data_IF_583059470970
#
_entry.id   IF_583059470970
#
_cell.length_a   1.000
_cell.length_b   1.000
_cell.length_c   1.000
_cell.angle_alpha   90.00
_cell.angle_beta   90.00
_cell.angle_gamma   90.00
#
_symmetry.space_group_name_H-M   'P 1'
#
loop_
_entity.id
_entity.type
_entity.pdbx_description
1 polymer ?
#
# COMPACT_ATOMS: atom_id res chain seq x y z
N UNK A 1 -58.64 -5.81 24.49
CA UNK A 1 -57.91 -7.30 24.74
C UNK A 1 -57.30 -7.58 22.98
N UNK A 2 -55.89 -7.24 22.85
CA UNK A 2 -55.75 -8.39 21.52
C UNK A 2 -54.33 -7.78 21.52
N UNK A 3 -53.35 -9.58 21.71
CA UNK A 3 -52.44 -9.67 21.91
C UNK A 3 -51.82 -9.83 20.75
N UNK A 4 -50.28 -8.80 19.98
CA UNK A 4 -49.78 -9.04 19.03
C UNK A 4 -48.67 -10.23 20.03
N UNK A 5 -48.52 -11.15 19.44
CA UNK A 5 -47.66 -12.25 19.32
C UNK A 5 -46.16 -11.69 18.73
N UNK A 6 -45.18 -11.83 18.97
CA UNK A 6 -43.78 -11.33 18.41
C UNK A 6 -43.48 -13.10 18.11
N UNK A 7 -42.91 -12.70 17.04
CA UNK A 7 -42.36 -14.09 16.39
C UNK A 7 -40.81 -13.48 15.73
N UNK A 8 -39.94 -13.88 17.02
CA UNK A 8 -38.12 -13.76 16.70
C UNK A 8 -37.82 -15.27 16.47
N UNK A 9 -37.75 -15.25 15.08
CA UNK A 9 -36.68 -15.99 14.70
C UNK A 9 -35.12 -15.83 14.43
N UNK A 10 -34.91 -16.52 15.68
CA UNK A 10 -33.46 -16.60 15.77
C UNK A 10 -32.94 -17.76 15.28
N UNK A 11 -31.78 -17.82 14.10
CA UNK A 11 -31.03 -18.72 13.08
C UNK A 11 -30.15 -18.66 13.69
N UNK A 12 -29.67 -19.54 14.47
CA UNK A 12 -28.38 -20.13 14.93
C UNK A 12 -27.85 -21.00 13.55
N UNK A 13 -26.64 -20.52 13.27
CA UNK A 13 -25.64 -21.23 12.00
C UNK A 13 -24.40 -21.50 12.95
N UNK A 14 -24.39 -22.57 13.32
CA UNK A 14 -23.39 -23.47 13.97
C UNK A 14 -22.47 -23.82 12.56
N UNK A 15 -21.47 -23.20 12.65
CA UNK A 15 -20.05 -23.24 12.11
C UNK A 15 -19.18 -24.55 13.23
N UNK A 16 -19.33 -25.89 12.28
CA UNK A 16 -18.43 -26.66 12.86
C UNK A 16 -16.53 -26.28 12.75
N UNK A 17 -15.92 -26.49 13.86
CA UNK A 17 -14.52 -26.33 14.07
C UNK A 17 -13.85 -27.41 13.72
N UNK A 18 -13.32 -27.43 12.69
CA UNK A 18 -12.45 -28.28 11.93
C UNK A 18 -10.93 -27.95 12.46
N UNK A 19 -10.23 -28.86 13.16
CA UNK A 19 -9.32 -28.90 14.68
C UNK A 19 -7.85 -29.04 13.48
N UNK A 20 -6.79 -28.07 13.42
CA UNK A 20 -5.84 -28.67 12.68
C UNK A 20 -4.75 -28.78 13.16
N UNK A 21 -4.28 -30.02 13.90
CA UNK A 21 -3.20 -30.14 14.77
C UNK A 21 -2.57 -31.61 14.57
N UNK A 22 -2.28 -32.09 13.27
CA UNK A 22 -1.57 -33.31 12.73
C UNK A 22 -0.39 -32.74 11.75
N UNK A 23 0.46 -32.30 11.90
CA UNK A 23 1.56 -32.36 10.74
C UNK A 23 2.86 -32.92 11.88
N UNK A 24 2.87 -34.18 11.46
CA UNK A 24 4.00 -34.95 12.34
C UNK A 24 5.41 -34.49 11.56
N UNK A 25 6.49 -34.97 12.24
CA UNK A 25 7.70 -34.79 12.25
C UNK A 25 8.15 -35.68 11.01
N UNK A 26 9.49 -35.49 10.04
CA UNK A 26 10.15 -36.03 9.54
C UNK A 26 11.80 -35.25 9.52
N UNK A 27 12.54 -35.89 10.67
CA UNK A 27 13.92 -36.26 10.85
C UNK A 27 14.38 -36.49 9.72
N UNK A 28 15.20 -35.63 9.09
CA UNK A 28 16.58 -36.42 7.93
C UNK A 28 17.86 -35.84 8.55
N UNK A 29 18.62 -36.92 8.99
CA UNK A 29 19.64 -36.82 9.47
C UNK A 29 21.03 -37.89 7.85
N UNK A 30 22.31 -36.92 7.71
CA UNK A 30 23.10 -37.33 7.62
C UNK A 30 23.15 -37.10 5.63
N UNK A 31 24.31 -36.44 5.40
CA UNK A 31 26.10 -37.25 5.44
C UNK A 31 26.87 -36.14 5.35
N UNK A 32 27.90 -36.46 5.89
CA UNK A 32 29.38 -35.53 5.38
C UNK A 32 29.86 -36.39 4.67
N UNK A 33 30.69 -35.76 3.22
CA UNK A 33 31.95 -36.22 2.69
C UNK A 33 32.48 -35.44 2.41
N UNK A 34 33.68 -34.70 3.07
CA UNK A 34 35.08 -34.43 2.90
C UNK A 34 35.61 -35.35 1.78
N UNK A 35 35.83 -34.88 0.71
CA UNK A 35 37.26 -35.16 0.18
C UNK A 35 37.65 -34.75 -1.22
N UNK A 36 38.75 -33.56 -0.93
CA UNK A 36 39.99 -33.35 -1.99
C UNK A 36 40.05 -33.84 -3.88
N UNK A 37 39.86 -32.69 -4.01
CA UNK A 37 40.54 -32.02 -5.57
C UNK A 37 41.56 -31.67 -5.98
N UNK A 38 42.44 -32.40 -6.75
CA UNK A 38 43.93 -31.90 -6.91
C UNK A 38 43.94 -30.63 -7.54
N UNK A 39 45.29 -29.87 -7.15
CA UNK A 39 45.73 -29.14 -8.11
C UNK A 39 46.07 -29.10 -9.61
N UNK A 40 45.62 -28.73 -10.61
CA UNK A 40 46.32 -28.72 -11.91
C UNK A 40 46.26 -26.87 -12.33
N UNK A 41 48.04 -26.93 -12.32
CA UNK A 41 48.28 -25.56 -13.06
C UNK A 41 48.57 -26.34 -14.47
N UNK A 42 47.92 -24.97 -15.25
CA UNK A 42 48.29 -24.83 -16.48
C UNK A 42 47.23 -24.80 -17.80
N UNK A 43 47.11 -24.14 -18.55
CA UNK A 43 48.21 -22.96 -19.31
C UNK A 43 47.40 -22.00 -19.84
N UNK A 44 47.79 -20.48 -19.51
CA UNK A 44 46.70 -19.41 -19.88
C UNK A 44 47.26 -18.82 -21.52
N UNK A 45 46.12 -19.57 -22.20
CA UNK A 45 46.26 -18.82 -24.05
C UNK A 45 44.93 -17.88 -24.11
N UNK A 46 46.17 -16.60 -24.01
CA UNK A 46 45.02 -15.57 -24.20
C UNK A 46 44.36 -15.38 -25.65
N UNK A 47 43.30 -15.89 -25.76
CA UNK A 47 42.17 -15.83 -27.22
C UNK A 47 41.49 -14.57 -27.11
N UNK A 48 41.68 -13.22 -27.38
CA UNK A 48 40.53 -11.72 -27.30
C UNK A 48 39.77 -12.30 -27.92
N UNK A 49 38.96 -13.44 -26.79
CA UNK A 49 37.25 -12.81 -27.53
C UNK A 49 36.39 -11.92 -27.51
N UNK A 50 36.48 -11.06 -28.47
CA UNK A 50 35.93 -9.79 -28.43
C UNK A 50 33.95 -10.20 -28.09
N UNK A 51 34.20 -9.77 -27.03
CA UNK A 51 32.72 -9.83 -26.08
C UNK A 51 32.14 -8.80 -26.80
N UNK A 52 31.28 -8.87 -28.08
CA UNK A 52 30.09 -7.99 -28.47
C UNK A 52 29.59 -7.58 -27.34
N UNK A 53 29.34 -6.78 -27.04
CA UNK A 53 28.38 -5.98 -25.51
C UNK A 53 27.09 -5.88 -26.49
N UNK A 54 26.54 -7.30 -25.96
CA UNK A 54 24.88 -6.27 -26.63
C UNK A 54 24.13 -5.87 -25.44
N UNK A 55 24.30 -4.51 -25.63
CA UNK A 55 23.44 -3.32 -24.99
C UNK A 55 22.23 -3.57 -25.31
N UNK A 56 21.77 -4.60 -24.13
CA UNK A 56 20.03 -4.92 -23.85
C UNK A 56 19.84 -3.65 -23.62
N UNK A 57 19.14 -3.05 -24.96
CA UNK A 57 18.21 -1.82 -24.91
C UNK A 57 16.87 -2.12 -23.82
N UNK A 58 17.12 -1.47 -22.55
CA UNK A 58 15.91 -1.49 -22.01
C UNK A 58 14.82 -0.65 -22.07
N UNK A 59 14.06 -1.49 -22.63
CA UNK A 59 12.36 -0.80 -22.78
C UNK A 59 12.22 -0.05 -21.82
N UNK A 60 12.28 1.18 -21.14
CA UNK A 60 11.54 1.60 -20.22
C UNK A 60 10.10 1.76 -20.33
N UNK A 61 9.98 0.71 -19.58
CA UNK A 61 8.13 0.67 -19.17
C UNK A 61 7.33 1.96 -19.21
N UNK A 62 6.47 2.28 -19.58
CA UNK A 62 5.72 3.31 -19.56
C UNK A 62 4.96 3.17 -18.08
N UNK A 63 5.88 3.38 -17.34
CA UNK A 63 5.57 3.25 -15.67
C UNK A 63 3.73 4.23 -15.39
N UNK A 64 3.27 5.38 -16.65
CA UNK A 64 2.51 5.94 -16.13
C UNK A 64 1.05 5.47 -15.99
N UNK A 65 0.33 5.83 -15.18
CA UNK A 65 -0.97 5.45 -14.92
C UNK A 65 -2.20 6.53 -14.98
N UNK A 66 -3.43 6.33 -15.00
CA UNK A 66 -4.44 7.51 -14.69
C UNK A 66 -4.95 6.74 -13.52
N UNK A 67 -5.25 5.48 -13.22
CA UNK A 67 -6.07 4.83 -12.42
C UNK A 67 -5.12 3.41 -11.55
N UNK A 68 -5.33 2.97 -10.12
CA UNK A 68 -4.59 1.90 -9.68
C UNK A 68 -4.48 0.69 -10.16
N UNK A 69 -5.88 0.38 -11.30
CA UNK A 69 -6.15 -0.54 -11.89
C UNK A 69 -5.24 -0.73 -12.81
N UNK A 70 -4.45 0.29 -13.58
CA UNK A 70 -3.60 0.16 -14.61
C UNK A 70 -2.26 -0.16 -13.97
N UNK A 71 -2.12 -0.12 -12.78
CA UNK A 71 -1.01 -1.25 -12.56
C UNK A 71 -1.09 -2.10 -11.67
N UNK A 72 0.07 -2.46 -12.05
CA UNK A 72 0.72 -4.21 -11.73
C UNK A 72 0.03 -4.94 -10.25
N UNK A 73 -0.07 -6.14 -9.49
CA UNK A 73 -0.58 -6.69 -8.16
C UNK A 73 0.32 -6.04 -7.58
N UNK A 74 -0.70 -5.41 -6.08
CA UNK A 74 -0.20 -4.76 -4.77
C UNK A 74 0.39 -3.04 -5.91
N UNK A 75 0.09 -2.51 -6.50
CA UNK A 75 0.70 -1.41 -6.65
C UNK A 75 -0.33 -0.42 -6.96
N UNK A 76 0.12 0.81 -6.75
CA UNK A 76 -0.77 1.74 -6.55
C UNK A 76 -0.27 2.95 -7.85
N UNK A 77 -1.47 3.82 -8.20
CA UNK A 77 -1.37 5.00 -9.05
C UNK A 77 -0.82 5.85 -8.29
N UNK A 78 0.68 6.44 -7.98
CA UNK A 78 1.05 7.21 -6.85
C UNK A 78 1.45 8.40 -7.69
N UNK A 79 0.93 9.77 -7.84
CA UNK A 79 1.43 10.80 -8.50
C UNK A 79 1.26 10.32 -10.22
N UNK A 80 0.20 9.71 -10.27
CA UNK A 80 0.39 9.41 -12.22
C UNK A 80 1.65 8.28 -12.83
N UNK A 81 2.28 7.94 -11.43
CA UNK A 81 3.31 6.38 -11.99
C UNK A 81 3.18 5.18 -10.81
N UNK A 82 2.68 3.82 -11.46
CA UNK A 82 3.27 2.90 -11.01
C UNK A 82 3.72 2.81 -9.54
N UNK A 83 3.62 2.51 -8.84
CA UNK A 83 4.75 1.99 -7.36
C UNK A 83 3.98 1.21 -6.21
N UNK A 84 4.51 0.90 -4.99
CA UNK A 84 4.53 0.31 -4.04
C UNK A 84 4.11 1.82 -3.19
N UNK A 85 3.25 1.40 -1.91
CA UNK A 85 3.71 2.12 -0.71
C UNK A 85 4.42 2.02 0.09
N UNK A 86 5.18 0.86 0.14
CA UNK A 86 6.26 0.65 0.63
C UNK A 86 7.56 2.11 0.36
N UNK A 87 7.39 2.40 -1.05
CA UNK A 87 8.45 2.70 -1.93
C UNK A 87 8.26 4.54 -1.36
N UNK A 88 7.35 4.85 -0.73
CA UNK A 88 7.17 6.46 -0.08
C UNK A 88 7.55 6.48 1.33
N UNK A 89 7.77 5.40 1.59
CA UNK A 89 7.99 5.19 3.61
C UNK A 89 9.66 4.85 3.43
N UNK A 90 10.62 5.01 4.34
CA UNK A 90 11.64 3.93 4.36
C UNK A 90 11.52 3.16 4.89
N UNK A 91 11.39 2.02 4.60
CA UNK A 91 11.07 0.19 5.39
C UNK A 91 12.67 -0.62 5.67
N UNK A 92 13.43 0.40 4.61
CA UNK A 92 14.10 -1.07 4.99
C UNK A 92 15.75 -0.62 5.96
N UNK A 93 15.60 -1.36 6.97
CA UNK A 93 17.13 -1.22 7.58
C UNK A 93 16.98 -1.47 9.09
N UNK A 94 17.53 -1.50 10.11
CA UNK A 94 17.91 -1.37 11.55
C UNK A 94 17.43 -0.16 12.00
N UNK A 95 16.15 -0.18 11.96
CA UNK A 95 15.55 1.20 12.49
C UNK A 95 15.46 0.90 14.05
N UNK A 96 16.38 2.13 14.79
CA UNK A 96 16.37 2.37 15.92
C UNK A 96 15.10 2.60 16.82
N UNK A 97 13.86 2.82 15.74
CA UNK A 97 12.44 3.11 16.36
C UNK A 97 11.60 2.99 15.10
N UNK A 98 10.17 2.39 14.74
CA UNK A 98 9.40 1.69 13.64
C UNK A 98 8.04 2.66 13.93
N UNK A 99 7.56 3.50 13.31
CA UNK A 99 6.33 3.95 13.39
C UNK A 99 6.15 3.57 12.10
N UNK A 100 4.62 4.28 12.57
CA UNK A 100 3.05 4.29 12.35
C UNK A 100 2.01 5.13 12.17
N UNK A 101 1.44 5.48 11.50
CA UNK A 101 0.65 6.71 11.63
C UNK A 101 -0.92 5.88 12.33
N UNK A 102 -1.26 6.64 13.32
CA UNK A 102 -2.35 6.48 14.19
C UNK A 102 -3.67 6.63 13.79
N UNK A 103 -3.55 8.26 13.24
CA UNK A 103 -4.80 8.99 13.31
C UNK A 103 -3.59 10.22 12.34
N UNK A 104 -4.54 11.10 11.27
CA UNK A 104 -4.25 12.02 10.54
C UNK A 104 -5.39 12.99 10.71
N UNK A 105 -4.82 14.13 11.00
CA UNK A 105 -5.96 15.04 10.72
C UNK A 105 -6.08 15.70 9.50
N UNK A 106 -6.63 15.83 8.55
CA UNK A 106 -6.90 16.46 7.21
C UNK A 106 -7.95 17.56 7.05
N UNK A 107 -7.51 18.70 6.65
CA UNK A 107 -8.48 19.63 6.49
C UNK A 107 -9.01 19.62 4.69
N UNK A 108 -10.30 20.20 4.64
CA UNK A 108 -10.30 20.45 3.13
C UNK A 108 -10.50 21.67 2.66
N UNK A 109 -10.52 22.49 1.22
CA UNK A 109 -10.56 23.68 1.01
C UNK A 109 -12.43 24.51 1.59
N UNK A 110 -13.07 23.72 1.96
CA UNK A 110 -14.09 23.91 2.11
C UNK A 110 -14.66 24.26 3.70
N UNK A 111 -13.43 23.94 4.75
CA UNK A 111 -13.22 24.06 5.46
C UNK A 111 -14.02 23.23 6.43
N UNK A 112 -14.07 21.45 6.26
CA UNK A 112 -14.11 20.51 6.89
C UNK A 112 -12.95 20.00 7.01
N UNK A 113 -12.81 19.54 8.72
CA UNK A 113 -12.13 18.97 9.22
C UNK A 113 -12.33 17.26 9.78
N UNK A 114 -11.45 16.46 9.47
CA UNK A 114 -11.53 14.97 9.51
C UNK A 114 -10.33 14.65 9.98
N UNK A 115 -10.67 13.58 10.96
CA UNK A 115 -9.40 12.50 11.59
C UNK A 115 -9.56 10.95 10.80
N UNK A 116 -8.83 10.57 10.47
CA UNK A 116 -8.42 9.45 9.41
C UNK A 116 -8.00 8.49 10.01
N UNK A 117 -8.08 7.60 10.47
CA UNK A 117 -7.39 6.57 11.50
C UNK A 117 -6.80 5.45 10.30
N UNK A 118 -6.26 4.66 10.66
CA UNK A 118 -5.62 3.63 9.29
C UNK A 118 -6.57 2.57 8.52
N UNK A 119 -6.35 3.03 7.63
CA UNK A 119 -7.44 2.10 6.40
C UNK A 119 -8.64 2.86 6.83
N UNK A 120 -9.40 3.85 7.74
CA UNK A 120 -10.66 4.63 7.48
C UNK A 120 -10.81 5.47 6.15
N UNK A 121 -11.84 6.19 6.00
CA UNK A 121 -11.89 7.30 4.88
C UNK A 121 -12.97 7.80 5.46
N UNK A 122 -13.25 9.27 4.52
CA UNK A 122 -14.28 10.14 4.73
C UNK A 122 -14.90 10.09 3.05
N UNK A 123 -15.83 10.45 3.24
CA UNK A 123 -16.53 10.82 1.89
C UNK A 123 -16.90 12.25 1.64
N UNK A 124 -16.78 12.97 0.15
CA UNK A 124 -18.25 14.26 0.09
C UNK A 124 -19.46 13.76 0.00
N UNK A 125 -20.52 14.67 0.13
CA UNK A 125 -21.75 14.72 0.17
C UNK A 125 -21.63 13.80 -0.80
N UNK A 126 -23.06 13.13 -0.56
CA UNK A 126 -23.22 11.93 -1.57
C UNK A 126 -22.32 10.65 -1.50
N UNK A 127 -21.67 10.37 -0.99
CA UNK A 127 -20.25 9.49 -1.30
C UNK A 127 -19.68 9.32 -2.71
N UNK A 128 -19.36 10.76 -3.72
CA UNK A 128 -19.02 10.82 -4.64
C UNK A 128 -17.09 10.72 -4.84
N UNK A 129 -16.84 11.48 -3.69
CA UNK A 129 -15.37 11.17 -3.77
C UNK A 129 -14.82 10.50 -2.39
N UNK A 130 -14.39 9.91 -2.14
CA UNK A 130 -13.74 9.26 -0.78
C UNK A 130 -12.63 9.36 -1.22
N UNK A 131 -11.72 9.85 0.42
CA UNK A 131 -10.46 9.73 0.67
C UNK A 131 -10.17 9.11 1.98
N UNK A 132 -9.41 8.35 1.96
CA UNK A 132 -8.71 6.90 2.71
C UNK A 132 -7.21 7.48 3.12
N UNK A 133 -6.95 6.96 4.22
CA UNK A 133 -5.64 6.70 4.90
C UNK A 133 -5.42 5.36 4.59
N UNK A 134 -4.16 5.12 3.51
CA UNK A 134 -3.66 4.06 3.30
C UNK A 134 -2.90 3.30 4.85
N UNK A 135 -3.34 2.00 4.94
CA UNK A 135 -2.54 1.25 5.59
C UNK A 135 -0.99 0.87 5.47
N UNK A 136 -0.32 1.50 5.92
CA UNK A 136 1.40 1.12 5.31
C UNK A 136 2.19 0.31 6.24
N UNK A 137 3.38 -0.37 6.11
CA UNK A 137 3.87 -1.01 6.79
C UNK A 137 3.89 0.39 7.99
N UNK A 138 5.22 -0.52 8.86
CA UNK A 138 5.87 0.27 9.49
C UNK A 138 7.29 1.27 9.13
N UNK A 139 7.01 2.13 9.63
CA UNK A 139 8.51 2.87 8.88
C UNK A 139 9.33 3.42 9.80
N UNK A 140 10.61 3.54 9.33
CA UNK A 140 11.95 4.39 10.02
C UNK A 140 11.71 5.80 10.44
N UNK A 141 11.33 5.89 11.76
CA UNK A 141 11.74 7.27 11.91
C UNK A 141 12.63 8.05 11.66
N UNK A 142 12.38 9.17 10.75
CA UNK A 142 13.43 10.10 9.97
C UNK A 142 13.60 11.40 11.02
N UNK A 143 14.30 12.03 10.79
CA UNK A 143 14.35 13.78 11.18
C UNK A 143 13.45 14.50 10.35
N UNK A 144 12.77 14.40 9.13
CA UNK A 144 11.63 15.23 8.48
C UNK A 144 10.49 14.41 8.82
N UNK A 145 9.25 15.10 9.01
CA UNK A 145 8.21 14.82 8.65
C UNK A 145 7.87 13.85 7.71
N UNK A 146 7.43 12.47 8.28
CA UNK A 146 6.65 11.64 7.20
C UNK A 146 5.54 11.88 6.29
N UNK A 147 5.43 11.83 5.23
CA UNK A 147 4.89 12.38 3.84
C UNK A 147 3.35 11.32 4.06
N UNK A 148 2.16 11.74 3.99
CA UNK A 148 0.95 10.99 4.03
C UNK A 148 0.74 10.55 2.85
N UNK A 149 0.33 8.88 2.53
CA UNK A 149 -0.37 8.61 1.60
C UNK A 149 -1.64 8.35 1.60
N UNK A 150 -2.18 9.21 0.72
CA UNK A 150 -4.05 9.15 0.93
C UNK A 150 -4.35 8.72 -0.33
N UNK A 151 -5.32 7.69 -0.06
CA UNK A 151 -6.20 7.00 -1.51
C UNK A 151 -7.29 7.68 -1.57
N UNK A 152 -7.41 8.20 -2.72
CA UNK A 152 -8.92 8.86 -3.31
C UNK A 152 -9.68 8.11 -4.05
N UNK A 153 -10.67 7.63 -4.01
CA UNK A 153 -11.64 6.98 -4.97
C UNK A 153 -12.90 7.61 -5.41
N UNK A 154 -12.67 7.73 -6.58
CA UNK A 154 -13.93 8.57 -7.09
C UNK A 154 -15.24 7.52 -7.26
N UNK A 155 -16.72 7.88 -7.26
CA UNK A 155 -17.32 7.25 -7.47
C UNK A 155 -18.67 7.78 -8.15
N UNK A 156 -19.16 6.85 -8.95
CA UNK A 156 -20.47 7.56 -9.80
C UNK A 156 -21.50 6.21 -9.66
N UNK A 157 -22.47 6.32 -8.74
CA UNK A 157 -23.83 5.13 -8.48
C UNK A 157 -23.41 4.09 -7.97
N UNK A 158 -22.32 3.84 -7.25
CA UNK A 158 -21.36 3.17 -6.81
C UNK A 158 -20.49 2.34 -7.38
N UNK A 159 -20.23 2.77 -8.60
CA UNK A 159 -19.57 2.32 -9.68
C UNK A 159 -18.18 3.03 -8.88
N UNK A 160 -17.05 2.29 -9.26
CA UNK A 160 -15.43 3.16 -9.33
C UNK A 160 -15.11 3.50 -10.44
N UNK A 161 -15.01 5.15 -10.69
CA UNK A 161 -14.66 5.40 -11.99
C UNK A 161 -12.89 5.90 -11.91
N UNK A 162 -12.35 5.87 -11.02
CA UNK A 162 -11.25 6.16 -11.02
C UNK A 162 -10.66 6.54 -9.31
N UNK A 163 -9.58 5.55 -9.15
CA UNK A 163 -8.51 5.22 -7.81
C UNK A 163 -7.40 5.44 -8.31
N UNK A 164 -6.72 6.23 -7.04
CA UNK A 164 -5.61 7.46 -7.48
C UNK A 164 -4.89 7.45 -5.43
N UNK A 165 -3.30 7.85 -5.90
CA UNK A 165 -2.67 7.80 -4.54
C UNK A 165 -1.85 9.56 -4.58
N UNK A 166 -2.32 10.32 -3.24
CA UNK A 166 -1.51 11.43 -3.34
C UNK A 166 -0.78 10.94 -2.06
N UNK A 167 0.01 11.88 -2.42
CA UNK A 167 1.20 12.14 -1.33
C UNK A 167 1.23 13.42 -0.60
N UNK A 168 0.96 13.72 0.48
CA UNK A 168 1.08 14.58 1.23
C UNK A 168 1.75 15.33 2.24
N UNK A 169 2.66 16.32 1.90
CA UNK A 169 3.54 16.54 3.38
C UNK A 169 2.92 17.51 4.45
N UNK A 170 3.31 17.53 5.68
CA UNK A 170 2.85 18.20 6.46
C UNK A 170 2.38 19.76 6.28
N UNK A 171 1.40 20.42 6.83
CA UNK A 171 1.09 21.34 6.17
C UNK A 171 1.04 21.85 4.76
N UNK A 172 1.20 21.37 3.89
CA UNK A 172 0.60 21.42 2.29
C UNK A 172 -0.44 21.09 1.38
N UNK A 173 -0.74 22.10 1.48
CA UNK A 173 -2.22 21.73 0.25
C UNK A 173 -1.93 21.26 -1.37
N UNK A 174 -2.73 20.10 -1.38
CA UNK A 174 -2.66 19.03 -2.36
C UNK A 174 -3.16 20.26 -3.51
N UNK A 175 -3.01 19.76 -4.71
CA UNK A 175 -3.26 20.01 -5.99
C UNK A 175 -4.88 19.52 -5.84
N UNK A 176 -5.92 20.29 -7.06
CA UNK A 176 -7.45 19.90 -6.97
C UNK A 176 -8.06 18.96 -7.30
N UNK A 177 -8.45 18.64 -6.43
CA UNK A 177 -9.03 17.41 -6.28
C UNK A 177 -10.66 17.42 -6.97
N UNK A 178 -11.30 17.07 -7.93
CA UNK A 178 -12.36 16.97 -8.78
C UNK A 178 -12.93 15.78 -9.20
N UNK A 179 -14.16 15.68 -9.57
CA UNK A 179 -15.47 14.45 -9.62
C UNK A 179 -15.43 14.68 -11.12
N UNK A 180 -15.18 13.56 -11.87
CA UNK A 180 -15.19 13.48 -13.41
C UNK A 180 -16.01 13.74 -14.31
N UNK A 181 -17.72 13.31 -13.80
CA UNK A 181 -19.15 13.66 -13.56
C UNK A 181 -19.91 14.60 -12.96
N UNK A 182 -18.91 15.29 -11.89
CA UNK A 182 -19.71 16.25 -10.98
C UNK A 182 -19.20 17.13 -10.73
N UNK A 183 -19.24 18.35 -11.45
CA UNK A 183 -18.43 19.72 -11.65
C UNK A 183 -18.53 20.79 -10.92
N UNK A 184 -19.49 20.21 -9.50
CA UNK A 184 -19.64 21.29 -8.60
C UNK A 184 -18.75 20.45 -6.80
N UNK A 185 -18.00 18.97 -7.50
CA UNK A 185 -16.87 18.46 -6.35
C UNK A 185 -15.75 19.33 -7.11
N UNK A 186 -14.90 20.32 -6.60
CA UNK A 186 -13.60 20.64 -6.22
C UNK A 186 -13.15 21.43 -5.29
N UNK A 187 -11.76 20.47 -4.16
CA UNK A 187 -12.05 20.77 -3.55
C UNK A 187 -10.55 20.01 -3.33
N UNK A 188 -9.59 20.89 -2.19
CA UNK A 188 -7.86 21.07 -1.94
C UNK A 188 -7.76 19.63 -0.66
N UNK A 189 -6.62 19.54 -0.37
CA UNK A 189 -6.44 18.75 1.26
C UNK A 189 -5.14 19.33 1.86
N UNK A 190 -5.34 19.77 3.06
CA UNK A 190 -3.97 19.73 3.28
C UNK A 190 -4.26 18.91 4.89
N UNK A 191 -2.63 18.51 5.16
CA UNK A 191 -2.37 17.44 6.25
C UNK A 191 -2.06 18.20 7.47
N UNK A 192 -2.67 18.68 8.31
CA UNK A 192 -2.40 19.50 9.47
C UNK A 192 -1.50 18.92 10.41
N UNK A 193 -2.10 18.14 10.97
CA UNK A 193 -1.37 16.87 11.78
C UNK A 193 -1.60 15.53 12.28
N UNK A 194 -0.64 14.57 12.57
CA UNK A 194 -0.84 13.46 12.59
C UNK A 194 -0.05 12.89 13.74
N UNK A 195 -0.86 11.86 14.54
CA UNK A 195 -0.38 11.11 15.85
C UNK A 195 0.16 10.00 15.11
N UNK A 196 1.49 9.42 15.56
CA UNK A 196 2.39 8.14 15.68
C UNK A 196 2.36 7.19 16.50
N UNK A 197 2.30 6.34 16.11
CA UNK A 197 2.59 4.92 17.26
C UNK A 197 3.96 4.28 16.79
N UNK A 198 5.00 4.56 17.60
CA UNK A 198 6.21 4.32 17.55
C UNK A 198 6.74 2.88 18.70
N UNK A 199 7.83 2.11 18.14
CA UNK A 199 8.13 0.90 19.00
C UNK A 199 9.45 0.71 19.00
#
# INVERSE_FOLDING_TARGET
MMVMLLISSFFIVSCDYVNPDQLDETTIPEEIVEDNLEEAVEEIVEEETLEEEVVEEIIEEDTSCSVSDDCEWNEHCIEGVCGMTSDIYDTEGECDTSCNFNNVIVTTSDGDELTLSRGQGSYTAAGAVEWKLLSSADYCQGEDATPVAIELIKKNLGQILSNEVIVLDLGVESDSIGHPTIASIDFTLEVESYDETCS
#
